data_IF_463984435857
#
_entry.id   IF_463984435857
#
_cell.length_a   1.000
_cell.length_b   1.000
_cell.length_c   1.000
_cell.angle_alpha   90.00
_cell.angle_beta   90.00
_cell.angle_gamma   90.00
#
_symmetry.space_group_name_H-M   'P 1'
#
loop_
_entity.id
_entity.type
_entity.pdbx_description
1 polymer ?
#
# COMPACT_ATOMS: atom_id res chain seq x y z
N UNK A 1 10.86 70.15 -22.18
CA UNK A 1 12.19 70.12 -22.35
C UNK A 1 12.76 69.52 -23.42
N UNK A 2 14.13 69.79 -23.74
CA UNK A 2 15.00 69.69 -24.94
C UNK A 2 15.27 68.52 -24.40
N UNK A 3 14.99 67.75 -25.72
CA UNK A 3 16.48 66.13 -25.40
C UNK A 3 17.75 66.21 -26.35
N UNK A 4 18.50 66.48 -25.03
CA UNK A 4 20.45 67.06 -25.68
C UNK A 4 20.19 65.46 -25.57
N UNK A 5 20.67 65.78 -27.20
CA UNK A 5 21.10 64.39 -27.42
C UNK A 5 22.82 63.63 -26.68
N UNK A 6 23.00 62.94 -26.15
CA UNK A 6 23.93 62.31 -25.59
C UNK A 6 25.04 61.85 -26.67
N UNK A 7 26.21 62.28 -27.13
CA UNK A 7 26.94 61.76 -28.49
C UNK A 7 27.97 60.98 -27.42
N UNK A 8 27.46 59.50 -27.80
CA UNK A 8 28.19 58.45 -27.44
C UNK A 8 30.02 58.36 -27.53
N UNK A 9 30.49 59.10 -28.12
CA UNK A 9 32.35 59.15 -28.39
C UNK A 9 33.09 59.79 -27.28
N UNK A 10 32.19 59.99 -26.05
CA UNK A 10 33.19 60.74 -25.11
C UNK A 10 33.11 59.61 -23.77
N UNK A 11 32.52 58.68 -23.92
CA UNK A 11 32.59 57.64 -22.93
C UNK A 11 33.72 56.81 -22.95
N UNK A 12 35.17 57.26 -22.22
CA UNK A 12 36.11 56.33 -22.17
C UNK A 12 36.34 55.54 -21.45
N UNK A 13 35.55 55.45 -20.14
CA UNK A 13 35.58 55.05 -18.89
C UNK A 13 34.84 53.81 -19.00
N UNK A 14 34.69 52.74 -18.26
CA UNK A 14 34.21 51.65 -17.56
C UNK A 14 32.91 52.22 -16.84
N UNK A 15 33.37 52.95 -16.17
CA UNK A 15 32.55 53.51 -15.04
C UNK A 15 31.59 54.50 -15.26
N UNK A 16 32.27 55.76 -16.28
CA UNK A 16 31.14 56.55 -17.15
C UNK A 16 30.05 56.02 -17.99
N UNK A 17 30.23 55.18 -18.22
CA UNK A 17 29.57 53.84 -19.45
C UNK A 17 28.68 53.70 -18.38
N UNK A 18 28.91 53.07 -17.26
CA UNK A 18 27.85 52.29 -16.41
C UNK A 18 26.65 53.39 -16.07
N UNK A 19 27.30 54.32 -15.41
CA UNK A 19 26.24 55.54 -14.98
C UNK A 19 25.60 56.19 -16.14
N UNK A 20 26.18 56.32 -17.39
CA UNK A 20 25.31 56.77 -18.28
C UNK A 20 23.78 55.40 -18.54
N UNK A 21 24.18 54.46 -18.34
CA UNK A 21 23.00 53.19 -18.83
C UNK A 21 22.22 53.21 -17.54
N UNK A 22 22.70 53.47 -16.29
CA UNK A 22 21.89 53.92 -15.48
C UNK A 22 20.76 55.10 -15.70
N UNK A 23 21.45 55.86 -15.92
CA UNK A 23 20.54 57.50 -16.59
C UNK A 23 19.96 57.69 -17.51
N UNK A 24 19.61 56.80 -18.31
CA UNK A 24 19.02 56.64 -19.54
C UNK A 24 17.85 55.27 -19.66
N UNK A 25 18.31 54.75 -18.76
CA UNK A 25 17.03 53.70 -18.47
C UNK A 25 16.66 54.00 -17.31
N UNK A 26 15.54 54.82 -17.38
CA UNK A 26 14.51 55.06 -15.98
C UNK A 26 13.94 53.86 -15.09
N UNK A 27 14.41 53.10 -15.63
CA UNK A 27 14.10 51.44 -15.25
C UNK A 27 15.34 51.20 -14.59
N UNK A 28 16.08 50.27 -13.37
CA UNK A 28 16.88 48.90 -13.26
C UNK A 28 16.42 48.41 -14.64
N UNK A 29 17.18 47.40 -15.13
CA UNK A 29 16.73 46.70 -15.68
C UNK A 29 16.07 45.45 -14.91
N UNK A 30 14.74 45.15 -14.88
CA UNK A 30 14.22 44.21 -14.00
C UNK A 30 14.84 43.10 -14.95
N UNK A 31 15.87 42.66 -14.46
CA UNK A 31 15.85 40.72 -14.47
C UNK A 31 14.95 40.18 -13.84
N UNK A 32 14.90 39.89 -15.01
CA UNK A 32 13.39 38.61 -15.15
C UNK A 32 14.08 37.68 -14.08
N UNK A 33 13.29 37.52 -12.89
CA UNK A 33 13.50 36.77 -11.99
C UNK A 33 12.94 35.35 -12.83
N UNK A 34 14.12 34.86 -13.39
CA UNK A 34 13.66 33.55 -14.26
C UNK A 34 13.90 31.94 -13.25
N UNK A 35 12.75 31.93 -12.53
CA UNK A 35 12.32 30.93 -11.48
C UNK A 35 12.65 29.52 -12.31
N UNK A 36 13.31 28.89 -11.71
CA UNK A 36 13.63 27.69 -12.20
C UNK A 36 12.28 26.48 -12.13
N UNK A 37 11.58 26.12 -12.54
CA UNK A 37 10.47 25.34 -12.68
C UNK A 37 10.03 23.96 -11.74
N UNK A 38 9.46 24.00 -11.25
CA UNK A 38 9.46 22.51 -10.48
C UNK A 38 9.25 21.70 -10.96
N UNK A 39 10.25 20.41 -10.61
CA UNK A 39 10.01 19.11 -11.18
C UNK A 39 9.45 17.90 -10.42
N UNK A 40 8.55 17.18 -10.68
CA UNK A 40 8.07 16.95 -9.68
C UNK A 40 8.64 15.33 -10.05
N UNK A 41 9.05 14.24 -8.84
CA UNK A 41 9.49 12.74 -8.78
C UNK A 41 8.56 12.30 -7.75
N UNK A 42 8.27 10.97 -8.32
CA UNK A 42 7.65 10.08 -7.01
C UNK A 42 7.71 9.08 -6.98
N UNK A 43 7.73 8.71 -6.13
CA UNK A 43 8.14 7.01 -5.86
C UNK A 43 7.13 6.55 -5.13
N UNK A 44 7.06 5.23 -5.63
CA UNK A 44 5.87 4.17 -4.73
C UNK A 44 6.53 3.22 -4.36
N UNK A 45 6.67 3.00 -3.11
CA UNK A 45 6.63 1.39 -2.18
C UNK A 45 6.44 0.15 -2.73
N UNK A 46 7.21 -0.74 -2.57
CA UNK A 46 6.60 -1.87 -2.88
C UNK A 46 5.59 -2.58 -2.72
N UNK A 47 4.35 -2.87 -3.87
CA UNK A 47 3.00 -3.20 -3.68
C UNK A 47 3.17 -5.13 -3.01
N UNK A 48 2.08 -5.18 -2.49
CA UNK A 48 2.19 -6.70 -1.99
C UNK A 48 1.33 -7.39 -2.71
N UNK A 49 1.50 -8.13 -3.23
CA UNK A 49 0.18 -9.32 -4.53
C UNK A 49 -0.87 -9.58 -3.38
N UNK A 50 -0.54 -10.03 -2.18
CA UNK A 50 -1.78 -10.78 -1.56
C UNK A 50 -1.33 -10.52 -0.06
N UNK A 51 -3.08 -10.03 0.43
CA UNK A 51 -3.08 -9.36 1.69
C UNK A 51 -4.38 -10.53 2.65
N UNK A 52 -4.30 -9.33 3.36
CA UNK A 52 -5.06 -10.45 4.48
C UNK A 52 -6.56 -9.80 4.60
N UNK A 53 -7.83 -10.34 4.29
CA UNK A 53 -9.03 -9.96 4.72
C UNK A 53 -8.95 -9.00 5.73
N UNK A 54 -9.35 -7.93 5.87
CA UNK A 54 -9.31 -6.70 6.91
C UNK A 54 -8.22 -6.45 7.40
N UNK A 55 -6.69 -6.79 6.83
CA UNK A 55 -5.35 -5.96 7.23
C UNK A 55 -5.31 -4.53 6.86
N UNK A 56 -5.09 -3.44 7.44
CA UNK A 56 -4.82 -2.21 7.27
C UNK A 56 -3.40 -2.48 6.55
N UNK A 57 -3.26 -1.87 5.50
CA UNK A 57 -1.98 -2.49 4.61
C UNK A 57 -1.89 -1.00 3.82
N UNK A 58 -0.81 -0.18 4.27
CA UNK A 58 -0.11 1.07 3.78
C UNK A 58 0.57 0.46 2.37
N UNK A 59 0.69 1.75 1.68
CA UNK A 59 1.56 1.83 0.46
C UNK A 59 1.90 3.36 0.66
N UNK A 60 3.08 3.71 1.05
CA UNK A 60 4.07 4.84 0.98
C UNK A 60 4.61 5.30 -0.57
N UNK A 61 3.99 6.47 -0.48
CA UNK A 61 4.32 7.55 -2.20
C UNK A 61 5.35 8.46 -1.30
N UNK A 62 6.56 8.80 -1.70
CA UNK A 62 7.39 9.98 -1.75
C UNK A 62 7.30 10.62 -2.79
N UNK A 63 6.66 11.91 -2.49
CA UNK A 63 6.78 12.88 -3.60
C UNK A 63 7.56 13.85 -3.56
N UNK A 64 8.86 14.59 -4.49
CA UNK A 64 9.27 15.24 -4.36
C UNK A 64 10.08 16.14 -5.86
N UNK A 65 10.11 17.46 -4.99
CA UNK A 65 10.27 18.42 -6.19
C UNK A 65 12.08 18.39 -6.37
N UNK A 66 12.38 17.55 -7.47
CA UNK A 66 13.48 17.13 -7.62
C UNK A 66 14.12 17.67 -8.90
N UNK A 67 13.43 19.65 -8.65
CA UNK A 67 14.03 20.53 -9.46
C UNK A 67 15.81 20.44 -9.08
N UNK A 68 16.85 20.66 -9.69
CA UNK A 68 18.28 20.96 -9.89
C UNK A 68 18.38 22.04 -9.65
N UNK A 69 18.71 22.53 -8.22
CA UNK A 69 18.59 24.01 -7.85
C UNK A 69 19.68 24.29 -6.72
N UNK A 70 20.53 24.94 -7.13
CA UNK A 70 21.97 25.31 -6.73
C UNK A 70 21.45 26.20 -5.11
N UNK A 71 20.58 27.17 -5.66
CA UNK A 71 20.04 27.71 -4.62
C UNK A 71 17.94 27.48 -4.17
N UNK A 72 17.41 27.40 -3.18
CA UNK A 72 16.19 27.44 -3.00
C UNK A 72 15.21 29.01 -3.53
N UNK A 73 15.95 29.56 -3.42
CA UNK A 73 15.31 31.38 -3.45
C UNK A 73 14.94 31.33 -5.39
N UNK A 74 15.37 30.75 -5.76
CA UNK A 74 15.37 31.07 -7.39
C UNK A 74 14.53 29.60 -7.67
N UNK A 75 13.96 28.66 -7.02
CA UNK A 75 13.21 27.40 -7.26
C UNK A 75 11.70 27.87 -7.57
N UNK A 76 11.08 26.84 -8.17
CA UNK A 76 9.28 27.16 -7.37
C UNK A 76 9.01 26.19 -6.82
N UNK A 77 8.34 25.94 -6.07
CA UNK A 77 7.25 25.59 -5.05
C UNK A 77 6.65 24.36 -5.47
N UNK A 78 6.42 23.14 -5.44
CA UNK A 78 5.36 21.91 -6.15
C UNK A 78 4.43 21.70 -5.25
N UNK A 79 3.58 22.30 -6.22
CA UNK A 79 1.95 22.09 -5.51
C UNK A 79 1.48 21.03 -6.29
N UNK A 80 0.99 19.64 -5.68
CA UNK A 80 0.60 18.56 -6.04
C UNK A 80 -0.81 18.10 -5.20
N UNK A 81 -1.55 16.99 -6.28
CA UNK A 81 -2.47 16.20 -5.39
C UNK A 81 -2.24 14.51 -6.08
N UNK A 82 -2.35 14.10 -4.99
CA UNK A 82 -2.35 11.95 -4.75
C UNK A 82 -3.66 12.32 -4.95
N UNK A 83 -4.31 11.41 -5.36
CA UNK A 83 -5.60 11.14 -5.68
C UNK A 83 -5.69 8.98 -6.21
N UNK A 84 -6.97 8.89 -5.49
CA UNK A 84 -6.48 7.23 -6.39
C UNK A 84 -8.03 6.92 -6.75
N UNK A 85 -8.01 5.76 -7.22
CA UNK A 85 -9.12 4.92 -7.63
C UNK A 85 -9.69 3.86 -7.77
N UNK A 86 -10.36 3.05 -7.46
CA UNK A 86 -10.86 1.78 -7.73
C UNK A 86 -10.41 1.02 -6.02
N UNK A 87 -9.73 -0.22 -5.87
CA UNK A 87 -9.82 -0.36 -4.61
C UNK A 87 -8.93 -0.01 -3.33
N UNK A 88 -7.95 1.92 -3.50
CA UNK A 88 -7.49 2.24 -2.90
C UNK A 88 -8.30 3.20 -1.91
N UNK A 89 -7.70 3.69 -1.33
CA UNK A 89 -8.38 4.43 0.14
C UNK A 89 -6.88 5.03 0.42
N UNK A 90 -7.29 6.75 0.12
CA UNK A 90 -6.55 7.83 0.56
C UNK A 90 -6.63 9.07 -0.54
N UNK A 91 -5.63 10.00 -0.31
CA UNK A 91 -5.45 10.95 -1.05
C UNK A 91 -5.05 12.34 -0.17
N UNK A 92 -4.33 13.46 -0.79
CA UNK A 92 -3.79 14.00 0.10
C UNK A 92 -3.69 15.71 -1.47
N UNK A 93 -3.17 16.70 -0.89
CA UNK A 93 -3.11 17.83 -1.28
C UNK A 93 -2.06 18.29 -0.63
N UNK A 94 -0.48 18.44 -1.09
CA UNK A 94 0.18 19.28 -0.22
C UNK A 94 1.33 19.33 -1.37
N UNK A 95 2.14 20.48 -0.43
CA UNK A 95 3.35 21.21 -1.04
C UNK A 95 4.46 20.82 -1.00
N UNK A 96 5.47 20.83 -1.53
CA UNK A 96 7.38 20.46 -1.59
C UNK A 96 8.01 21.48 -2.00
N UNK A 97 8.26 22.36 -0.87
CA UNK A 97 9.42 23.65 -1.05
C UNK A 97 10.42 22.97 -2.12
N UNK A 98 10.94 24.06 -2.65
CA UNK A 98 12.39 23.57 -3.64
C UNK A 98 13.11 22.92 -3.11
N UNK A 99 14.16 21.41 -3.12
CA UNK A 99 14.73 21.10 -2.26
C UNK A 99 14.40 20.94 -1.07
N UNK A 100 12.93 20.93 -0.80
CA UNK A 100 12.28 19.87 0.76
C UNK A 100 12.23 18.92 1.24
N UNK A 101 13.18 17.82 0.13
CA UNK A 101 13.72 16.60 0.59
C UNK A 101 12.51 15.47 0.54
N UNK A 102 11.44 15.90 -0.18
CA UNK A 102 10.21 14.81 -0.08
C UNK A 102 9.10 14.74 0.64
N UNK A 103 8.06 14.30 0.74
CA UNK A 103 6.82 13.93 1.19
C UNK A 103 6.51 12.87 1.37
N UNK A 104 6.62 11.66 2.71
CA UNK A 104 5.76 10.39 2.50
C UNK A 104 4.27 10.57 2.89
N UNK A 105 3.75 10.13 1.77
CA UNK A 105 2.29 10.04 1.81
C UNK A 105 1.89 8.89 2.05
N UNK A 106 0.77 8.10 2.81
CA UNK A 106 -0.04 6.93 2.85
C UNK A 106 -0.96 6.71 2.04
N UNK A 107 -1.13 5.81 1.17
CA UNK A 107 -2.65 5.02 1.03
C UNK A 107 -2.99 3.73 1.35
N UNK A 108 -4.20 3.61 1.55
CA UNK A 108 -4.60 1.92 2.03
C UNK A 108 -5.08 1.24 0.92
N UNK A 109 -4.65 0.06 0.98
CA UNK A 109 -5.24 -1.41 0.31
C UNK A 109 -6.88 -1.15 0.58
N UNK A 110 -8.13 -1.37 -0.21
CA UNK A 110 -9.43 -1.57 -0.12
C UNK A 110 -8.99 -3.53 0.43
N UNK A 111 -9.25 -3.86 1.63
CA UNK A 111 -9.10 -5.00 1.88
C UNK A 111 -10.86 -5.55 2.53
N UNK A 112 -11.51 -4.79 2.71
CA UNK A 112 -13.00 -5.14 2.89
C UNK A 112 -13.41 -6.51 2.63
N UNK A 113 -13.42 -6.58 1.22
CA UNK A 113 -13.51 -7.89 0.78
C UNK A 113 -12.82 -8.83 -0.45
N UNK A 114 -13.01 -10.48 0.06
CA UNK A 114 -12.05 -11.07 -0.84
C UNK A 114 -12.39 -10.94 -1.99
N UNK A 115 -10.88 -11.29 -2.73
CA UNK A 115 -10.71 -11.15 -4.00
C UNK A 115 -9.43 -10.60 -4.83
N UNK A 116 -9.79 -10.58 -6.06
CA UNK A 116 -8.83 -9.45 -7.11
C UNK A 116 -9.21 -8.21 -6.68
N UNK A 117 -8.18 -7.21 -6.90
CA UNK A 117 -8.46 -6.01 -6.75
C UNK A 117 -7.61 -5.35 -7.56
N UNK A 118 -8.13 -4.28 -8.07
CA UNK A 118 -7.35 -3.14 -8.47
C UNK A 118 -8.01 -1.70 -8.28
N UNK A 119 -6.94 -0.92 -8.72
CA UNK A 119 -6.87 0.66 -8.49
C UNK A 119 -5.83 1.12 -9.41
N UNK A 120 -5.79 2.85 -9.36
CA UNK A 120 -4.87 3.08 -9.52
C UNK A 120 -4.74 4.44 -8.86
N UNK A 121 -3.19 5.09 -8.66
CA UNK A 121 -2.70 5.86 -7.75
C UNK A 121 -2.38 6.74 -8.84
N UNK A 122 -2.66 8.13 -8.84
CA UNK A 122 -2.11 9.40 -9.61
C UNK A 122 -1.64 10.33 -8.71
N UNK A 123 -0.39 11.30 -9.18
CA UNK A 123 -0.01 12.36 -8.91
C UNK A 123 -0.05 13.33 -9.76
N UNK A 124 -1.06 14.36 -9.66
CA UNK A 124 -0.94 15.68 -10.51
C UNK A 124 -0.35 16.86 -9.74
N UNK A 125 0.42 17.33 -10.50
CA UNK A 125 0.91 18.86 -10.06
C UNK A 125 0.23 19.99 -10.32
N UNK A 126 -0.44 20.99 -9.93
CA UNK A 126 -1.03 22.13 -10.03
C UNK A 126 -0.11 23.56 -10.43
N UNK A 127 1.16 22.81 -9.96
CA UNK A 127 2.09 24.28 -9.85
C UNK A 127 2.48 24.31 -11.56
N UNK A 128 2.12 25.77 -12.24
CA UNK A 128 2.51 26.73 -13.52
C UNK A 128 3.87 25.39 -13.86
N UNK A 129 3.92 25.43 -15.08
CA UNK A 129 5.20 25.24 -16.09
C UNK A 129 6.24 24.09 -14.93
N UNK A 130 5.11 23.37 -13.74
CA UNK A 130 6.01 22.36 -13.89
C UNK A 130 6.30 20.81 -14.68
N UNK A 131 7.51 20.77 -14.92
CA UNK A 131 7.78 19.34 -15.61
C UNK A 131 7.48 17.57 -14.77
N UNK A 132 7.14 17.46 -15.48
CA UNK A 132 6.27 15.68 -15.12
C UNK A 132 5.19 16.10 -14.48
N UNK A 133 4.30 17.11 -15.18
CA UNK A 133 3.28 17.29 -14.47
C UNK A 133 1.84 16.18 -14.07
N UNK A 134 1.75 14.87 -14.27
CA UNK A 134 1.44 13.88 -14.07
C UNK A 134 2.48 12.48 -13.95
N UNK A 135 1.91 11.67 -12.69
CA UNK A 135 1.88 10.69 -12.40
C UNK A 135 1.32 9.08 -12.18
N UNK A 136 1.19 7.85 -12.96
CA UNK A 136 -0.14 7.36 -12.95
C UNK A 136 0.72 5.58 -12.74
N UNK A 137 0.24 5.00 -11.85
CA UNK A 137 0.49 3.95 -11.10
C UNK A 137 -0.65 2.89 -11.59
N UNK A 138 -0.59 1.77 -11.91
CA UNK A 138 -1.81 0.74 -11.76
C UNK A 138 -1.30 0.16 -10.46
N UNK A 139 -2.23 -0.63 -9.64
CA UNK A 139 -2.39 -1.35 -8.63
C UNK A 139 -2.91 -2.28 -8.71
N UNK A 140 -2.54 -3.81 -8.65
CA UNK A 140 -2.74 -4.99 -8.33
C UNK A 140 -2.75 -5.82 -7.38
N UNK A 141 -3.90 -6.25 -6.78
CA UNK A 141 -3.20 -7.07 -5.49
C UNK A 141 -4.73 -8.15 -5.22
N UNK A 142 -4.35 -8.89 -4.18
CA UNK A 142 -5.49 -9.98 -4.41
C UNK A 142 -5.65 -10.04 -2.69
N UNK A 143 -7.27 -9.84 -2.43
CA UNK A 143 -7.28 -9.83 -1.22
C UNK A 143 -7.55 -11.07 -0.49
N UNK A 144 -6.91 -12.15 0.30
CA UNK A 144 -7.03 -13.29 0.73
C UNK A 144 -8.12 -13.60 2.08
N UNK A 145 -8.88 -13.93 2.26
CA UNK A 145 -10.04 -14.47 3.35
C UNK A 145 -10.85 -15.62 2.92
N UNK A 146 -11.04 -16.13 4.05
CA UNK A 146 -12.06 -17.23 4.03
C UNK A 146 -13.69 -16.82 3.48
N UNK A 147 -13.58 -17.02 2.26
CA UNK A 147 -14.42 -16.94 1.47
C UNK A 147 -15.45 -18.31 2.06
N UNK A 148 -16.29 -17.55 3.34
CA UNK A 148 -17.62 -18.63 3.72
C UNK A 148 -18.49 -18.93 2.37
N UNK A 149 -18.75 -19.88 1.77
CA UNK A 149 -19.03 -20.62 1.11
C UNK A 149 -21.16 -21.17 1.49
N UNK A 150 -21.82 -20.17 1.48
CA UNK A 150 -23.36 -20.51 2.04
C UNK A 150 -23.58 -22.02 1.87
N UNK A 151 -23.67 -22.09 0.39
CA UNK A 151 -24.08 -23.55 -0.25
C UNK A 151 -22.86 -25.00 0.55
N UNK A 152 -21.86 -24.17 1.02
CA UNK A 152 -20.86 -25.52 1.21
C UNK A 152 -21.38 -26.25 2.80
N UNK A 153 -22.05 -26.59 3.18
CA UNK A 153 -23.39 -27.52 3.74
C UNK A 153 -21.96 -28.49 4.63
N UNK A 154 -21.39 -28.80 3.92
CA UNK A 154 -20.52 -30.16 4.89
C UNK A 154 -18.80 -29.36 5.02
N UNK A 155 -18.82 -27.93 4.91
CA UNK A 155 -17.52 -26.97 5.17
C UNK A 155 -15.91 -27.63 4.65
N UNK A 156 -16.50 -28.67 3.75
CA UNK A 156 -15.16 -29.10 3.14
C UNK A 156 -14.41 -27.78 1.78
N UNK A 157 -14.98 -26.85 2.02
CA UNK A 157 -14.76 -25.76 1.27
C UNK A 157 -14.66 -25.79 -0.56
N UNK A 158 -15.82 -26.43 -0.72
CA UNK A 158 -16.37 -26.81 -2.41
C UNK A 158 -18.03 -26.96 -1.99
N UNK A 159 -18.17 -25.83 -3.16
CA UNK A 159 -19.77 -26.44 -3.27
C UNK A 159 -19.91 -27.47 -4.48
N UNK A 160 -20.38 -28.58 -4.25
CA UNK A 160 -20.66 -29.80 -5.02
C UNK A 160 -21.58 -30.55 -4.61
N UNK A 161 -21.75 -31.95 -5.19
CA UNK A 161 -22.94 -32.73 -5.14
C UNK A 161 -23.09 -33.48 -4.28
N UNK A 162 -22.04 -32.96 -3.11
CA UNK A 162 -21.88 -33.73 -1.43
C UNK A 162 -23.63 -32.71 -0.66
N UNK A 163 -23.22 -31.44 -0.90
CA UNK A 163 -23.84 -30.16 -0.42
C UNK A 163 -25.68 -30.67 -1.01
N UNK A 164 -25.49 -30.76 -1.99
CA UNK A 164 -27.00 -31.21 -2.84
C UNK A 164 -27.37 -31.84 -1.86
N UNK A 165 -26.89 -33.29 -1.81
CA UNK A 165 -26.92 -34.31 -0.92
C UNK A 165 -27.92 -33.78 -0.01
N UNK A 166 -26.81 -32.70 1.27
CA UNK A 166 -27.34 -32.11 2.56
C UNK A 166 -28.23 -31.99 2.38
N UNK A 167 -28.87 -31.07 1.47
CA UNK A 167 -29.82 -30.09 1.28
C UNK A 167 -31.41 -30.73 0.50
N UNK A 168 -30.82 -31.92 0.11
CA UNK A 168 -32.01 -32.43 -0.57
C UNK A 168 -32.63 -33.27 0.83
N UNK A 169 -31.50 -34.07 1.60
CA UNK A 169 -32.12 -34.65 2.65
C UNK A 169 -33.14 -33.94 3.94
N UNK A 170 -32.97 -32.78 4.21
CA UNK A 170 -33.16 -31.83 5.21
C UNK A 170 -34.33 -30.65 4.16
N UNK A 171 -34.56 -30.55 2.74
CA UNK A 171 -35.69 -30.25 2.50
C UNK A 171 -37.10 -30.27 3.07
N UNK A 172 -37.64 -29.10 3.04
CA UNK A 172 -38.86 -28.49 4.17
C UNK A 172 -38.61 -28.83 5.62
N UNK A 173 -37.42 -28.49 6.02
CA UNK A 173 -37.47 -27.94 7.71
C UNK A 173 -38.04 -26.89 7.61
N UNK A 174 -39.06 -26.24 8.08
CA UNK A 174 -39.46 -25.02 7.86
C UNK A 174 -39.28 -23.81 9.34
N UNK A 175 -38.72 -24.38 10.05
CA UNK A 175 -38.14 -23.60 11.14
C UNK A 175 -36.69 -24.31 12.18
N UNK A 176 -35.91 -23.48 12.42
CA UNK A 176 -34.89 -23.92 13.10
C UNK A 176 -33.74 -24.67 12.14
N UNK A 177 -33.80 -24.63 10.85
CA UNK A 177 -32.97 -24.97 9.65
C UNK A 177 -31.51 -24.44 10.53
N UNK A 178 -30.34 -25.45 10.26
CA UNK A 178 -29.06 -24.56 10.42
C UNK A 178 -28.23 -24.60 9.11
N UNK A 179 -27.20 -24.40 8.91
CA UNK A 179 -26.48 -24.85 7.82
C UNK A 179 -26.31 -26.05 7.62
N UNK A 180 -25.36 -26.69 7.89
CA UNK A 180 -24.95 -28.20 7.90
C UNK A 180 -26.27 -28.91 6.99
N UNK A 181 -27.94 -28.52 7.55
CA UNK A 181 -28.84 -28.96 7.26
C UNK A 181 -29.59 -28.44 5.37
N UNK A 182 -28.81 -27.39 5.03
CA UNK A 182 -28.81 -26.93 3.71
C UNK A 182 -29.58 -25.66 4.02
N UNK A 183 -29.40 -24.76 5.04
CA UNK A 183 -29.91 -23.71 5.02
C UNK A 183 -28.78 -22.63 4.83
N UNK A 184 -28.99 -22.07 3.68
CA UNK A 184 -27.92 -21.23 2.80
C UNK A 184 -28.08 -19.85 3.09
N UNK A 185 -29.45 -19.24 3.00
CA UNK A 185 -29.22 -17.93 3.19
C UNK A 185 -29.50 -17.24 4.77
N UNK A 186 -29.52 -18.27 5.72
CA UNK A 186 -29.62 -18.66 7.35
C UNK A 186 -30.93 -17.89 7.64
N UNK A 187 -32.22 -18.12 7.17
CA UNK A 187 -33.36 -17.75 7.38
C UNK A 187 -34.30 -18.78 8.40
N UNK A 188 -33.47 -19.75 8.19
CA UNK A 188 -33.84 -20.67 9.51
C UNK A 188 -34.89 -21.94 9.11
N UNK A 189 -35.09 -21.68 7.22
CA UNK A 189 -35.88 -23.06 6.83
C UNK A 189 -35.34 -23.69 5.73
N UNK A 190 -35.22 -24.50 5.27
CA UNK A 190 -34.51 -25.70 4.31
C UNK A 190 -35.75 -25.62 3.04
N UNK A 191 -35.26 -24.80 2.21
CA UNK A 191 -36.12 -24.21 0.97
C UNK A 191 -35.58 -24.36 -0.68
N UNK A 192 -36.69 -23.66 -1.38
CA UNK A 192 -36.02 -23.22 -3.02
C UNK A 192 -35.00 -22.05 -3.17
N UNK A 193 -35.27 -21.24 -2.22
CA UNK A 193 -34.12 -20.25 -1.71
C UNK A 193 -33.03 -20.83 -1.42
N UNK A 194 -32.54 -21.86 -1.05
CA UNK A 194 -31.56 -22.07 -0.33
C UNK A 194 -31.11 -23.16 -1.40
N UNK A 195 -31.85 -23.56 -2.19
CA UNK A 195 -31.28 -24.26 -3.46
C UNK A 195 -30.78 -23.68 -4.83
N UNK A 196 -31.38 -22.61 -4.72
CA UNK A 196 -31.09 -21.33 -5.53
C UNK A 196 -29.58 -20.63 -5.32
N UNK A 197 -29.21 -20.52 -4.04
CA UNK A 197 -27.79 -20.30 -3.68
C UNK A 197 -26.90 -21.56 -4.39
N UNK A 198 -26.99 -23.05 -3.61
CA UNK A 198 -26.33 -23.65 -3.72
C UNK A 198 -26.12 -23.99 -5.57
N UNK A 199 -27.13 -23.55 -6.21
CA UNK A 199 -26.96 -23.51 -7.60
C UNK A 199 -26.01 -22.43 -8.18
N UNK A 200 -26.06 -21.44 -7.64
CA UNK A 200 -25.09 -20.08 -7.91
C UNK A 200 -23.99 -20.32 -7.65
N UNK A 201 -23.69 -20.87 -6.58
CA UNK A 201 -21.84 -21.31 -5.63
C UNK A 201 -21.97 -22.89 -6.16
N UNK A 202 -22.32 -23.40 -7.35
CA UNK A 202 -22.38 -24.82 -7.99
C UNK A 202 -20.43 -24.88 -8.38
N UNK A 203 -19.68 -25.57 -8.17
CA UNK A 203 -18.08 -25.72 -8.51
C UNK A 203 -17.44 -24.55 -8.22
N UNK A 204 -17.54 -23.88 -7.27
CA UNK A 204 -16.75 -22.92 -6.57
C UNK A 204 -16.41 -23.42 -5.36
N UNK A 205 -14.71 -22.99 -5.11
CA UNK A 205 -14.11 -23.64 -3.99
C UNK A 205 -13.48 -22.34 -3.50
N UNK A 206 -13.49 -22.81 -2.28
CA UNK A 206 -13.24 -21.25 -0.97
C UNK A 206 -11.44 -21.56 -1.33
N UNK A 207 -11.17 -20.38 -1.49
CA UNK A 207 -9.38 -20.43 -1.12
C UNK A 207 -9.08 -20.07 0.36
N UNK A 208 -9.97 -21.69 1.20
CA UNK A 208 -8.92 -21.57 2.66
C UNK A 208 -7.73 -22.47 2.18
N UNK A 209 -6.41 -21.67 2.21
CA UNK A 209 -5.16 -22.22 2.32
C UNK A 209 -5.36 -23.11 3.60
N UNK A 210 -5.35 -24.46 3.31
CA UNK A 210 -5.12 -25.68 4.16
C UNK A 210 -4.22 -25.04 5.09
N UNK A 211 -4.55 -24.75 6.29
CA UNK A 211 -3.62 -24.64 7.73
C UNK A 211 -3.24 -26.14 7.93
N UNK A 212 -2.00 -26.41 6.93
CA UNK A 212 -1.10 -27.63 7.03
C UNK A 212 -0.84 -27.44 8.84
N UNK A 213 -1.15 -28.18 9.43
CA UNK A 213 -1.17 -28.37 10.85
C UNK A 213 0.32 -28.21 11.45
N UNK A 214 1.09 -27.07 11.31
CA UNK A 214 2.68 -26.87 11.48
C UNK A 214 3.29 -28.03 12.55
N UNK A 215 3.82 -29.15 11.96
CA UNK A 215 4.25 -30.34 12.92
C UNK A 215 4.90 -29.69 13.87
N UNK A 216 4.96 -29.62 15.42
CA UNK A 216 5.74 -29.08 16.02
C UNK A 216 7.03 -29.58 15.98
N UNK A 217 7.94 -28.35 15.85
CA UNK A 217 9.21 -28.79 15.53
C UNK A 217 10.12 -29.68 16.63
N UNK A 218 10.19 -30.51 16.68
CA UNK A 218 11.09 -31.57 17.41
C UNK A 218 11.97 -31.00 19.13
N UNK A 219 10.92 -30.34 19.45
CA UNK A 219 11.03 -29.78 21.05
C UNK A 219 10.81 -31.10 22.24
N UNK A 220 9.98 -31.82 21.98
CA UNK A 220 9.56 -33.09 22.48
C UNK A 220 11.18 -33.81 23.07
N UNK A 221 11.55 -34.24 21.51
CA UNK A 221 12.99 -34.65 21.28
C UNK A 221 13.86 -34.23 21.85
N UNK A 222 13.78 -32.72 21.45
CA UNK A 222 15.76 -32.31 22.62
C UNK A 222 14.97 -32.42 24.10
N UNK A 223 14.33 -32.01 24.35
CA UNK A 223 13.72 -32.01 26.27
C UNK A 223 13.88 -33.41 27.19
N UNK A 224 13.88 -34.62 26.05
CA UNK A 224 13.92 -35.74 26.24
C UNK A 224 15.83 -36.43 26.33
N UNK A 225 16.10 -35.75 24.99
CA UNK A 225 17.82 -35.98 24.97
C UNK A 225 18.37 -35.25 25.86
N UNK A 226 18.22 -33.78 26.22
CA UNK A 226 18.65 -33.03 27.80
C UNK A 226 18.52 -33.77 28.59
N UNK A 227 17.61 -34.10 29.15
CA UNK A 227 16.70 -34.88 29.85
C UNK A 227 17.67 -36.38 30.33
N UNK A 228 17.60 -36.41 29.40
CA UNK A 228 18.71 -37.91 29.81
C UNK A 228 20.42 -37.88 30.02
N UNK A 229 20.81 -36.80 29.03
CA UNK A 229 21.92 -36.34 29.36
C UNK A 229 22.33 -36.02 30.82
N UNK A 230 21.63 -35.25 31.62
CA UNK A 230 21.42 -34.65 32.39
C UNK A 230 21.39 -35.24 33.98
N UNK A 231 20.67 -36.87 33.76
CA UNK A 231 20.32 -37.56 34.51
C UNK A 231 21.95 -38.88 35.07
N UNK A 232 22.09 -38.93 33.35
CA UNK A 232 23.74 -39.59 33.19
C UNK A 232 25.21 -39.19 33.90
N UNK A 233 24.92 -37.57 34.07
CA UNK A 233 25.70 -36.99 34.23
C UNK A 233 25.28 -36.34 36.13
N UNK A 234 24.66 -36.40 36.55
CA UNK A 234 24.20 -36.39 37.57
C UNK A 234 24.48 -37.84 38.58
N UNK A 235 24.67 -38.88 37.52
CA UNK A 235 25.35 -39.83 38.14
C UNK A 235 26.87 -40.72 38.88
N UNK A 236 27.45 -39.72 37.86
CA UNK A 236 28.64 -39.56 37.24
C UNK A 236 29.51 -38.86 38.66
N UNK A 237 28.51 -38.15 39.12
CA UNK A 237 29.88 -37.37 40.01
C UNK A 237 29.61 -37.35 41.56
N UNK A 238 29.09 -38.78 41.65
CA UNK A 238 29.20 -39.09 43.09
C UNK A 238 30.34 -40.11 43.23
N UNK A 239 31.50 -40.40 43.64
CA UNK A 239 32.16 -41.12 44.02
C UNK A 239 32.14 -41.24 45.87
N UNK A 240 31.50 -42.18 46.21
CA UNK A 240 31.68 -42.84 47.75
C UNK A 240 33.31 -43.08 47.92
N UNK A 241 33.52 -42.01 49.02
CA UNK A 241 34.77 -41.92 49.29
C UNK A 241 34.77 -42.65 50.49
N UNK A 242 35.38 -43.99 50.67
CA UNK A 242 36.61 -44.42 51.52
C UNK A 242 35.79 -45.65 52.91
N UNK A 243 35.39 -46.65 52.51
CA UNK A 243 35.74 -47.91 53.71
C UNK A 243 37.03 -47.98 54.59
N UNK A 244 37.01 -47.79 55.81
CA UNK A 244 38.08 -48.28 56.82
C UNK A 244 37.88 -47.16 58.34
N UNK A 245 37.86 -48.24 58.98
CA UNK A 245 38.72 -49.34 59.55
C UNK A 245 38.86 -49.35 60.87
#
# INVERSE_FOLDING_TARGET
YPFTSVEFDALHTRPQLLTALASVTDHLPVVAAYQIPAKMGVQVAAIPSIVNLGASVPITITVENIAAVNFSGFADELDYTLSVSGDLIGGVTDVDPAAGGGHDHDVFLNTATPGPKSGVLTVVTTSPQAANALFTFPVSFTVFGPTFLAADFDENGQVNAGDLASWSANFGIGASAVKSQGDADLDGDVDGADFMLWQRQLGTTSLVAAAASVPEPAGVWLAICAGSAALRWRRSVNPRSVTGG
#
